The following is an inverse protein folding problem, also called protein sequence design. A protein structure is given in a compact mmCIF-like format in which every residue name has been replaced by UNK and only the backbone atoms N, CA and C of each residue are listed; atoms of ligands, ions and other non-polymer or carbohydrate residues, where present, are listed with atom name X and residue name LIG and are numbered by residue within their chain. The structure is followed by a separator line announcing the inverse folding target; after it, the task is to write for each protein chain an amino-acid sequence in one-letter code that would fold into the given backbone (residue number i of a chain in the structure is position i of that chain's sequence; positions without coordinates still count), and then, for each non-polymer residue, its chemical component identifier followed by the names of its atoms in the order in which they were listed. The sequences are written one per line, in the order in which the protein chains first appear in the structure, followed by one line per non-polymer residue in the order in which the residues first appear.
data_IF_355814624464
#
_entry.id   IF_355814624464
#
_cell.length_a   1.000
_cell.length_b   1.000
_cell.length_c   1.000
_cell.angle_alpha   90.00
_cell.angle_beta   90.00
_cell.angle_gamma   90.00
#
_symmetry.space_group_name_H-M   'P 1'
#
loop_
_entity.id
_entity.type
_entity.pdbx_description
1 polymer ?
#
# COMPACT_ATOMS: atom_id res chain seq x y z
N UNK A 1 -55.14 -13.34 25.63
CA UNK A 1 -53.90 -12.81 27.02
C UNK A 1 -52.78 -13.76 26.58
N UNK A 2 -52.39 -15.41 27.41
CA UNK A 2 -51.67 -15.92 26.82
C UNK A 2 -51.44 -16.06 25.64
N UNK A 3 -52.16 -16.27 24.52
CA UNK A 3 -52.12 -16.79 22.70
C UNK A 3 -51.76 -15.75 22.30
N UNK A 4 -52.18 -14.35 22.75
CA UNK A 4 -52.10 -13.07 22.03
C UNK A 4 -50.03 -12.96 22.89
N UNK A 5 -50.13 -13.63 24.16
CA UNK A 5 -48.56 -12.98 23.95
C UNK A 5 -47.91 -13.76 23.48
N UNK A 6 -48.16 -15.16 23.14
CA UNK A 6 -47.26 -16.42 22.13
C UNK A 6 -47.36 -15.51 20.82
N UNK A 7 -48.47 -14.69 20.28
CA UNK A 7 -48.14 -14.55 19.02
C UNK A 7 -47.11 -13.20 19.05
N UNK A 8 -47.43 -12.45 20.09
CA UNK A 8 -46.51 -10.95 20.73
C UNK A 8 -44.82 -11.52 20.25
N UNK A 9 -44.59 -12.67 20.73
CA UNK A 9 -43.37 -13.16 20.64
C UNK A 9 -42.49 -13.84 20.09
N UNK A 10 -43.68 -14.81 19.09
CA UNK A 10 -43.08 -15.44 17.87
C UNK A 10 -42.81 -14.51 16.61
N UNK A 11 -43.68 -13.33 16.77
CA UNK A 11 -43.38 -12.12 15.78
C UNK A 11 -41.87 -10.97 16.37
N UNK A 12 -41.74 -11.05 17.68
CA UNK A 12 -41.51 -10.35 17.59
C UNK A 12 -39.61 -11.05 17.46
N UNK A 13 -39.66 -12.44 17.74
CA UNK A 13 -38.52 -13.51 16.96
C UNK A 13 -37.75 -13.13 15.41
N UNK A 14 -39.26 -12.88 15.03
CA UNK A 14 -39.61 -13.03 13.66
C UNK A 14 -38.90 -11.78 12.98
N UNK A 15 -39.45 -10.93 13.73
CA UNK A 15 -38.43 -9.29 13.25
C UNK A 15 -37.47 -9.37 13.60
N UNK A 16 -36.28 -9.59 14.50
CA UNK A 16 -35.34 -9.21 15.11
C UNK A 16 -34.36 -10.24 13.92
N UNK A 17 -35.07 -11.98 13.52
CA UNK A 17 -34.69 -12.88 12.73
C UNK A 17 -34.07 -12.20 11.34
N UNK A 18 -35.59 -11.02 10.85
CA UNK A 18 -35.17 -10.38 9.66
C UNK A 18 -34.51 -9.55 9.52
N UNK A 19 -34.65 -8.99 10.35
CA UNK A 19 -33.29 -7.44 10.82
C UNK A 19 -31.76 -7.83 10.46
N UNK A 20 -32.36 -8.61 11.58
CA UNK A 20 -30.33 -9.10 11.35
C UNK A 20 -30.12 -10.28 10.00
N UNK A 21 -30.79 -10.49 9.49
CA UNK A 21 -30.51 -10.89 7.83
C UNK A 21 -30.43 -10.20 7.00
N UNK A 22 -31.46 -8.59 7.28
CA UNK A 22 -30.89 -7.58 6.44
C UNK A 22 -29.75 -7.09 6.89
N UNK A 23 -29.08 -6.80 7.96
CA UNK A 23 -28.12 -6.14 8.32
C UNK A 23 -26.68 -6.98 7.74
N UNK A 24 -26.79 -8.29 8.02
CA UNK A 24 -25.89 -9.13 7.20
C UNK A 24 -25.95 -8.94 6.19
N UNK A 25 -26.78 -8.98 5.24
CA UNK A 25 -26.85 -8.47 3.99
C UNK A 25 -25.84 -7.27 3.49
N UNK A 26 -26.42 -5.90 4.31
CA UNK A 26 -25.92 -4.96 3.68
C UNK A 26 -24.58 -4.83 4.21
N UNK A 27 -24.02 -5.49 5.48
CA UNK A 27 -22.63 -5.71 5.86
C UNK A 27 -21.80 -6.10 4.43
N UNK A 28 -22.26 -7.59 4.42
CA UNK A 28 -21.76 -7.87 2.97
C UNK A 28 -21.47 -6.96 2.12
N UNK A 29 -22.44 -6.44 1.49
CA UNK A 29 -22.64 -5.25 0.34
C UNK A 29 -21.36 -4.68 0.73
N UNK A 30 -21.28 -3.95 1.81
CA UNK A 30 -20.71 -2.75 1.77
C UNK A 30 -19.16 -3.68 1.97
N UNK A 31 -18.89 -4.51 2.59
CA UNK A 31 -17.61 -4.67 2.50
C UNK A 31 -16.83 -5.33 1.31
N UNK A 32 -17.87 -5.75 0.28
CA UNK A 32 -17.37 -5.63 -1.26
C UNK A 32 -17.35 -4.22 -1.63
N UNK A 33 -18.42 -3.42 -1.43
CA UNK A 33 -17.53 -1.89 -2.07
C UNK A 33 -16.85 -1.19 -1.82
N UNK A 34 -16.17 -1.72 -0.37
CA UNK A 34 -14.92 -1.45 0.01
C UNK A 34 -13.41 -2.20 -0.37
N UNK A 35 -13.78 -3.62 -1.45
CA UNK A 35 -13.04 -3.84 -2.11
C UNK A 35 -13.05 -3.84 -3.56
N UNK A 36 -13.96 -3.27 -4.04
CA UNK A 36 -14.50 -2.78 -5.35
C UNK A 36 -13.39 -0.94 -5.26
N UNK A 37 -13.69 -0.13 -4.11
CA UNK A 37 -13.04 0.99 -3.25
C UNK A 37 -11.62 0.32 -3.79
N UNK A 38 -10.87 -0.83 -3.71
CA UNK A 38 -9.45 -0.64 -3.56
C UNK A 38 -9.33 -0.30 -1.64
N UNK A 39 -10.32 -0.19 -0.91
CA UNK A 39 -9.82 0.33 0.37
C UNK A 39 -9.72 -0.93 1.69
N UNK A 40 -10.31 -2.58 1.21
CA UNK A 40 -10.44 -3.53 1.58
C UNK A 40 -9.53 -4.43 1.21
N UNK A 41 -8.82 -5.06 1.28
CA UNK A 41 -8.08 -6.41 0.35
C UNK A 41 -9.25 -7.73 0.66
N UNK A 42 -9.58 -8.31 -0.25
CA UNK A 42 -10.35 -9.43 -0.55
C UNK A 42 -9.69 -10.34 0.60
N UNK A 43 -8.38 -10.65 0.71
CA UNK A 43 -8.31 -11.93 2.00
C UNK A 43 -8.87 -11.19 2.99
N UNK A 44 -9.20 -9.98 3.65
CA UNK A 44 -9.67 -9.86 5.01
C UNK A 44 -11.34 -10.06 4.96
N UNK A 45 -11.93 -9.81 3.62
CA UNK A 45 -13.22 -9.73 3.96
C UNK A 45 -14.27 -10.37 4.57
N UNK A 46 -14.20 -11.82 5.26
CA UNK A 46 -14.53 -12.24 6.09
C UNK A 46 -14.68 -12.05 7.52
N UNK A 47 -13.22 -11.73 7.68
CA UNK A 47 -13.15 -10.82 9.13
C UNK A 47 -13.91 -9.45 9.56
N UNK A 48 -13.88 -8.64 7.94
CA UNK A 48 -14.49 -7.51 8.45
C UNK A 48 -15.79 -7.81 8.50
N UNK A 49 -16.52 -9.01 8.12
CA UNK A 49 -18.12 -8.86 7.80
C UNK A 49 -18.03 -9.41 9.38
N UNK A 50 -17.66 -10.41 9.77
CA UNK A 50 -17.73 -10.87 11.31
C UNK A 50 -17.30 -9.66 12.60
N UNK A 51 -16.29 -8.88 11.92
CA UNK A 51 -16.65 -8.10 12.90
C UNK A 51 -17.82 -6.80 12.86
N UNK A 52 -18.24 -6.63 11.54
CA UNK A 52 -19.41 -5.41 11.09
C UNK A 52 -20.67 -5.96 12.01
N UNK A 53 -21.00 -7.47 11.81
CA UNK A 53 -21.91 -8.86 12.29
C UNK A 53 -22.24 -8.08 13.75
N UNK A 54 -21.35 -8.01 14.31
CA UNK A 54 -21.14 -8.14 15.69
C UNK A 54 -21.43 -6.29 16.41
N UNK A 55 -20.92 -5.79 15.54
CA UNK A 55 -21.55 -4.23 15.60
C UNK A 55 -22.52 -4.17 15.36
N UNK A 56 -23.16 -4.78 14.31
CA UNK A 56 -24.93 -4.57 14.20
C UNK A 56 -26.06 -4.98 15.29
N UNK A 57 -25.24 -5.90 15.70
CA UNK A 57 -25.92 -7.44 16.90
C UNK A 57 -25.78 -6.35 17.87
N UNK A 58 -24.89 -5.81 18.52
CA UNK A 58 -24.67 -4.96 19.75
C UNK A 58 -25.41 -4.05 19.67
N UNK A 59 -25.65 -3.10 18.76
CA UNK A 59 -26.80 -1.62 18.32
C UNK A 59 -28.11 -1.97 18.51
N UNK A 60 -28.69 -3.27 18.01
CA UNK A 60 -29.72 -4.04 17.94
C UNK A 60 -30.01 -4.56 19.59
N UNK A 61 -29.17 -4.87 20.41
CA UNK A 61 -29.01 -5.01 21.92
C UNK A 61 -28.90 -6.66 21.91
N UNK A 62 -28.60 -7.37 21.34
CA UNK A 62 -28.01 -8.58 21.33
C UNK A 62 -26.89 -8.70 21.91
N UNK A 63 -26.53 -9.59 22.87
CA UNK A 63 -25.80 -10.19 23.78
C UNK A 63 -24.19 -10.22 22.62
N UNK A 64 -22.81 -10.01 22.75
CA UNK A 64 -21.90 -10.77 22.33
C UNK A 64 -21.62 -11.77 22.19
N UNK A 65 -21.90 -13.15 22.35
CA UNK A 65 -21.17 -14.26 22.47
C UNK A 65 -20.26 -14.81 21.94
N UNK A 66 -18.83 -15.37 22.48
CA UNK A 66 -17.61 -15.67 22.01
C UNK A 66 -17.51 -17.05 22.54
N UNK A 67 -17.00 -17.65 22.20
CA UNK A 67 -16.51 -18.88 22.01
C UNK A 67 -15.68 -19.45 23.50
N UNK A 68 -15.44 -19.86 24.38
CA UNK A 68 -14.15 -20.13 25.32
C UNK A 68 -13.20 -20.06 24.61
N UNK A 69 -12.13 -18.73 24.72
CA UNK A 69 -10.93 -18.44 24.79
C UNK A 69 -11.07 -17.32 23.15
N UNK A 70 -11.90 -16.97 22.70
CA UNK A 70 -12.85 -15.43 21.91
C UNK A 70 -13.12 -14.62 22.69
N UNK A 71 -12.62 -13.86 21.71
CA UNK A 71 -13.02 -12.39 22.35
C UNK A 71 -13.47 -11.34 21.28
N UNK A 72 -13.57 -10.21 21.30
CA UNK A 72 -13.36 -9.13 20.61
C UNK A 72 -12.15 -8.34 20.25
N UNK A 73 -11.30 -8.63 21.02
CA UNK A 73 -10.30 -7.95 21.06
C UNK A 73 -9.26 -8.98 20.15
N UNK A 74 -9.19 -10.97 20.25
CA UNK A 74 -8.92 -11.25 19.58
C UNK A 74 -9.18 -11.04 18.15
N UNK A 75 -10.59 -11.28 17.85
CA UNK A 75 -10.91 -10.61 16.30
C UNK A 75 -10.94 -9.86 15.64
N UNK A 76 -10.43 -8.49 16.18
CA UNK A 76 -10.04 -7.53 15.76
C UNK A 76 -8.74 -7.32 15.61
N UNK A 77 -7.65 -8.13 16.50
CA UNK A 77 -6.15 -8.65 16.69
C UNK A 77 -6.06 -9.39 15.37
N UNK A 78 -7.01 -10.47 14.94
CA UNK A 78 -6.62 -10.86 14.01
C UNK A 78 -7.31 -10.85 12.27
N UNK A 79 -8.26 -9.69 12.27
CA UNK A 79 -8.34 -8.99 11.17
C UNK A 79 -7.16 -7.85 10.58
N UNK A 80 -6.63 -6.85 11.61
CA UNK A 80 -5.54 -6.28 11.27
C UNK A 80 -4.34 -6.67 11.57
N UNK A 81 -3.74 -7.88 12.01
CA UNK A 81 -2.89 -8.86 11.45
C UNK A 81 -2.95 -9.42 10.01
N UNK A 82 -3.79 -9.88 9.38
CA UNK A 82 -4.43 -10.49 8.24
C UNK A 82 -4.51 -9.12 7.16
N UNK A 83 -4.15 -7.65 7.40
CA UNK A 83 -4.09 -7.22 6.27
C UNK A 83 -2.96 -6.95 5.46
N UNK A 84 -2.81 -7.03 4.29
CA UNK A 84 -1.75 -6.99 3.65
C UNK A 84 -0.60 -5.99 3.85
N UNK A 85 0.42 -6.09 3.86
CA UNK A 85 1.62 -4.64 3.43
C UNK A 85 1.11 -3.76 2.52
N UNK A 86 0.94 -2.76 3.54
CA UNK A 86 0.80 -1.30 2.62
C UNK A 86 2.38 -1.19 1.79
N UNK A 87 2.02 -1.72 0.74
CA UNK A 87 3.37 -1.00 -0.41
C UNK A 87 3.71 0.39 -0.65
N UNK A 88 4.32 1.04 0.73
CA UNK A 88 5.07 1.92 0.82
C UNK A 88 5.66 2.60 -0.39
N UNK A 89 5.91 3.17 -1.26
CA UNK A 89 6.70 3.69 -2.24
C UNK A 89 7.76 4.40 -1.78
N UNK A 90 8.59 3.93 -0.95
CA UNK A 90 9.70 4.76 -0.25
C UNK A 90 10.53 5.65 -1.30
N UNK A 91 9.76 5.76 -2.42
CA UNK A 91 11.06 6.80 -3.66
C UNK A 91 11.16 8.22 -2.99
N UNK A 92 11.42 8.44 -1.34
CA UNK A 92 12.07 9.42 -1.17
C UNK A 92 13.49 9.72 -1.52
N UNK A 93 13.75 9.99 -2.57
CA UNK A 93 15.29 9.95 -3.37
C UNK A 93 16.07 10.70 -2.05
N UNK A 94 16.05 10.12 -1.21
CA UNK A 94 17.24 10.16 0.04
C UNK A 94 18.59 10.19 -0.67
N UNK A 95 19.70 11.14 -0.20
CA UNK A 95 20.49 11.56 -1.12
C UNK A 95 21.55 9.89 -0.87
N UNK A 96 21.47 9.16 0.31
CA UNK A 96 22.11 7.77 0.48
C UNK A 96 21.85 6.89 -0.46
N UNK A 97 20.97 7.03 -1.14
CA UNK A 97 20.02 5.68 -2.01
C UNK A 97 19.82 6.22 -3.18
N UNK A 98 21.01 7.66 -3.97
CA UNK A 98 21.47 8.03 -5.38
C UNK A 98 22.56 7.21 -5.54
N UNK A 99 22.34 5.51 -5.27
CA UNK A 99 23.65 4.71 -5.51
C UNK A 99 23.85 4.85 -7.16
N UNK A 100 24.87 5.52 -7.13
CA UNK A 100 26.11 4.80 -8.38
C UNK A 100 25.39 4.97 -9.21
N UNK A 101 24.58 5.34 -10.23
CA UNK A 101 24.50 5.57 -11.66
C UNK A 101 25.48 6.37 -11.83
N UNK A 102 26.53 5.72 -12.74
CA UNK A 102 27.33 6.50 -13.07
C UNK A 102 27.42 6.65 -14.47
N UNK A 103 26.48 7.81 -14.76
CA UNK A 103 25.92 8.46 -15.92
C UNK A 103 27.19 8.73 -17.00
N UNK A 104 28.27 8.68 -16.40
CA UNK A 104 29.48 8.92 -17.19
C UNK A 104 30.32 7.79 -17.41
N UNK A 105 29.46 6.54 -17.70
CA UNK A 105 30.20 5.67 -18.40
C UNK A 105 29.11 4.97 -19.20
N UNK A 106 27.96 5.88 -19.32
CA UNK A 106 26.74 5.33 -20.67
C UNK A 106 26.86 6.44 -21.89
N UNK A 107 28.42 6.83 -22.09
CA UNK A 107 28.30 7.49 -23.16
C UNK A 107 28.86 6.64 -24.62
N UNK A 108 27.88 6.34 -25.98
CA UNK A 108 28.24 5.69 -26.80
C UNK A 108 29.11 6.95 -27.95
N UNK A 109 29.67 6.27 -27.93
CA UNK A 109 30.61 7.18 -29.43
C UNK A 109 30.05 6.18 -31.03
N UNK A 110 29.81 6.93 -31.79
CA UNK A 110 30.23 6.71 -33.12
C UNK A 110 31.18 5.80 -33.86
N UNK A 111 31.07 4.57 -34.30
CA UNK A 111 32.20 4.36 -34.88
C UNK A 111 33.40 4.91 -35.90
N UNK A 112 32.41 6.27 -36.24
CA UNK A 112 33.54 6.98 -36.80
C UNK A 112 34.44 8.06 -36.23
N UNK A 113 33.81 8.23 -35.05
CA UNK A 113 34.65 9.31 -34.23
C UNK A 113 35.87 9.12 -34.02
N UNK A 114 37.25 9.93 -34.34
CA UNK A 114 38.37 9.99 -34.22
C UNK A 114 38.85 9.41 -32.74
N UNK A 115 39.95 8.90 -32.22
CA UNK A 115 39.84 7.99 -31.29
C UNK A 115 40.68 9.01 -30.55
N UNK A 116 41.17 9.77 -30.74
CA UNK A 116 41.98 10.91 -29.69
C UNK A 116 40.60 12.17 -29.46
N UNK A 117 39.78 12.11 -30.31
CA UNK A 117 38.42 12.91 -29.58
C UNK A 117 37.66 12.09 -28.43
N UNK A 118 37.83 10.83 -28.53
CA UNK A 118 37.21 9.84 -27.62
C UNK A 118 37.52 10.02 -26.25
N UNK A 119 39.21 10.22 -26.50
CA UNK A 119 40.51 10.26 -25.62
C UNK A 119 39.83 11.49 -24.63
N UNK A 120 40.22 12.13 -25.15
CA UNK A 120 39.89 13.97 -24.72
C UNK A 120 38.51 13.84 -23.89
N UNK A 121 37.59 13.47 -24.64
CA UNK A 121 36.45 13.84 -24.19
C UNK A 121 36.15 12.71 -22.70
N UNK A 122 36.74 11.53 -22.39
CA UNK A 122 36.87 10.96 -21.29
C UNK A 122 38.10 11.43 -20.70
N UNK A 123 38.46 12.16 -21.02
CA UNK A 123 39.87 12.66 -20.04
C UNK A 123 38.95 13.96 -19.00
N UNK A 124 38.51 14.74 -20.30
CA UNK A 124 37.57 16.29 -19.48
C UNK A 124 36.36 15.88 -18.52
N UNK A 125 35.76 14.35 -19.21
CA UNK A 125 34.96 13.93 -17.86
C UNK A 125 35.05 13.56 -16.66
N UNK A 126 36.64 12.98 -16.66
CA UNK A 126 37.43 12.36 -15.47
C UNK A 126 37.63 13.78 -14.79
N UNK A 127 38.59 14.49 -15.42
CA UNK A 127 38.72 15.31 -14.86
C UNK A 127 37.57 16.54 -14.28
N UNK A 128 36.89 16.75 -14.69
CA UNK A 128 35.38 17.33 -14.20
C UNK A 128 34.74 16.62 -12.92
N UNK A 129 34.67 15.63 -12.80
CA UNK A 129 34.38 14.65 -11.76
C UNK A 129 35.34 14.62 -10.83
N UNK A 130 36.46 14.17 -10.60
CA UNK A 130 37.24 14.71 -9.72
C UNK A 130 37.71 15.99 -9.28
N UNK A 131 37.74 16.76 -9.94
CA UNK A 131 37.90 18.15 -9.34
C UNK A 131 35.99 18.96 -9.52
N UNK A 132 35.04 18.53 -9.03
CA UNK A 132 33.73 18.83 -8.93
C UNK A 132 33.97 20.05 -9.96
N UNK A 133 34.17 20.16 -11.11
CA UNK A 133 34.12 21.01 -11.82
C UNK A 133 32.97 20.84 -13.31
N UNK A 134 32.48 22.35 -14.07
CA UNK A 134 32.07 21.55 -14.78
C UNK A 134 32.64 21.40 -16.00
N UNK A 135 32.29 20.65 -16.77
CA UNK A 135 32.50 19.75 -18.19
C UNK A 135 33.54 21.27 -18.95
N UNK A 136 32.68 22.74 -19.10
CA UNK A 136 33.26 23.17 -19.75
C UNK A 136 34.43 23.88 -19.31
N UNK A 137 34.68 24.09 -17.82
CA UNK A 137 35.78 24.34 -17.06
C UNK A 137 37.10 23.72 -17.20
N UNK A 138 36.62 22.09 -17.45
CA UNK A 138 37.68 21.11 -17.03
C UNK A 138 38.00 21.28 -18.49
N UNK A 139 37.39 20.97 -19.62
CA UNK A 139 37.74 21.70 -21.16
C UNK A 139 38.68 22.70 -21.83
N UNK A 140 38.49 23.60 -20.58
CA UNK A 140 39.09 24.65 -20.87
C UNK A 140 41.08 24.49 -20.35
N UNK A 141 40.61 23.99 -19.44
CA UNK A 141 42.30 23.92 -18.84
C UNK A 141 42.78 22.31 -19.36
N UNK A 142 41.91 21.54 -19.78
CA UNK A 142 43.25 20.65 -20.43
C UNK A 142 43.31 21.13 -21.66
N UNK A 143 42.69 21.76 -22.52
CA UNK A 143 42.69 22.11 -23.98
C UNK A 143 43.78 23.29 -24.10
N UNK A 144 43.76 23.83 -22.68
CA UNK A 144 44.98 25.43 -22.49
C UNK A 144 46.02 24.73 -22.21
N UNK A 145 46.36 23.52 -21.46
CA UNK A 145 47.34 22.76 -21.05
C UNK A 145 48.35 22.31 -22.62
N UNK A 146 47.66 22.28 -23.31
CA UNK A 146 48.54 21.65 -24.80
C UNK A 146 48.56 22.75 -25.78
N UNK A 147 48.87 23.67 -25.01
CA UNK A 147 49.64 25.12 -25.91
C UNK A 147 51.16 25.20 -25.59
#
# INVERSE_FOLDING_TARGET
MIEDMEQLKAENERLRYLLMQDEQGKNLEFAESLIDEGRLAPVVKDKAVELLNYASGYDNGEKLEFSENESLSQKVKAFLKAQPALVVFHEIATKERAATQDFSEMVQYSEDTPQEMIQLDQEIRTYAKVNKLSYLQAFNIITKKGK
#
